data_IF_443706463727
#
_entry.id   IF_443706463727
#
_cell.length_a   1.000
_cell.length_b   1.000
_cell.length_c   1.000
_cell.angle_alpha   90.00
_cell.angle_beta   90.00
_cell.angle_gamma   90.00
#
_symmetry.space_group_name_H-M   'P 1'
#
loop_
_entity.id
_entity.type
_entity.pdbx_description
1 polymer ?
#
# COMPACT_ATOMS: atom_id res chain seq x y z
N UNK A 1 11.54 25.04 -33.58
CA UNK A 1 12.07 23.79 -32.64
C UNK A 1 12.35 23.08 -33.86
N UNK A 2 13.60 22.77 -33.84
CA UNK A 2 14.33 21.59 -34.95
C UNK A 2 13.85 20.14 -34.26
N UNK A 3 13.39 19.48 -34.80
CA UNK A 3 12.87 17.86 -34.83
C UNK A 3 14.47 17.03 -34.90
N UNK A 4 15.61 17.69 -35.50
CA UNK A 4 16.72 17.28 -35.70
C UNK A 4 17.39 16.90 -34.39
N UNK A 5 17.39 18.34 -33.68
CA UNK A 5 18.04 18.89 -32.52
C UNK A 5 17.81 18.30 -31.26
N UNK A 6 16.48 17.52 -31.13
CA UNK A 6 15.95 16.87 -30.08
C UNK A 6 16.12 15.31 -30.24
N UNK A 7 16.44 14.77 -31.40
CA UNK A 7 16.87 13.35 -32.02
C UNK A 7 18.14 13.05 -31.62
N UNK A 8 19.04 14.23 -31.93
CA UNK A 8 20.69 14.43 -31.72
C UNK A 8 20.47 14.27 -29.67
N UNK A 9 19.88 15.00 -29.61
CA UNK A 9 20.24 14.86 -28.21
C UNK A 9 19.74 13.38 -27.23
N UNK A 10 18.74 13.03 -27.77
CA UNK A 10 18.15 12.13 -27.21
C UNK A 10 18.84 10.61 -27.43
N UNK A 11 19.77 10.38 -28.48
CA UNK A 11 20.81 9.49 -28.57
C UNK A 11 22.45 9.52 -27.61
N UNK A 12 23.02 10.56 -27.62
CA UNK A 12 23.59 10.95 -26.65
C UNK A 12 23.30 10.49 -25.21
N UNK A 13 22.21 10.82 -24.92
CA UNK A 13 21.61 10.25 -23.52
C UNK A 13 21.40 9.07 -23.81
N UNK A 14 21.42 7.97 -24.38
CA UNK A 14 21.41 6.65 -24.60
C UNK A 14 20.17 6.05 -24.20
N UNK A 15 18.86 6.62 -24.81
CA UNK A 15 17.90 7.03 -24.59
C UNK A 15 16.95 5.48 -25.77
N UNK A 16 16.80 4.61 -25.55
CA UNK A 16 16.07 3.56 -26.55
C UNK A 16 14.69 3.80 -26.60
N UNK A 17 14.38 3.91 -27.94
CA UNK A 17 12.96 4.25 -28.11
C UNK A 17 12.28 3.25 -28.14
N UNK A 18 11.01 3.50 -27.41
CA UNK A 18 10.02 2.73 -26.35
C UNK A 18 9.22 2.18 -28.45
N UNK A 19 9.59 0.45 -28.02
CA UNK A 19 8.46 -0.37 -29.34
C UNK A 19 7.02 0.10 -28.98
N UNK A 20 6.46 0.61 -29.88
CA UNK A 20 4.60 0.92 -30.01
C UNK A 20 4.74 -0.37 -30.83
N UNK A 21 3.73 -1.26 -29.59
CA UNK A 21 2.92 -2.47 -30.09
C UNK A 21 1.90 -1.89 -31.25
N UNK A 22 1.71 -2.63 -32.49
CA UNK A 22 0.54 -2.34 -32.97
C UNK A 22 -0.67 -2.84 -32.58
N UNK A 23 -1.32 -1.90 -33.00
CA UNK A 23 -3.11 -2.15 -32.34
C UNK A 23 -3.86 -2.90 -33.34
N UNK A 24 -4.18 -4.46 -32.94
CA UNK A 24 -4.49 -4.95 -33.81
C UNK A 24 -6.17 -4.94 -34.01
N UNK A 25 -6.84 -4.62 -34.98
CA UNK A 25 -8.00 -3.78 -35.44
C UNK A 25 -9.49 -5.22 -34.90
N UNK A 26 -10.56 -4.81 -33.88
CA UNK A 26 -10.96 -5.46 -33.60
C UNK A 26 -12.36 -6.03 -34.60
N UNK A 27 -12.29 -7.21 -35.11
CA UNK A 27 -13.72 -7.36 -35.94
C UNK A 27 -13.41 -9.02 -36.43
N UNK A 28 -14.68 -9.29 -35.99
CA UNK A 28 -15.20 -11.54 -36.37
C UNK A 28 -14.59 -12.05 -35.25
N UNK A 29 -15.41 -12.71 -34.47
CA UNK A 29 -16.37 -13.99 -34.60
C UNK A 29 -17.18 -14.37 -33.94
N UNK A 30 -18.30 -14.17 -33.75
CA UNK A 30 -19.56 -14.31 -32.75
C UNK A 30 -19.44 -16.05 -33.39
N UNK A 31 -20.58 -16.51 -32.47
CA UNK A 31 -21.35 -17.51 -32.75
C UNK A 31 -20.84 -19.34 -32.17
N UNK A 32 -21.42 -19.41 -31.03
CA UNK A 32 -21.73 -20.64 -30.92
C UNK A 32 -22.78 -21.04 -29.71
N UNK A 33 -23.64 -21.29 -29.82
CA UNK A 33 -25.04 -21.16 -29.31
C UNK A 33 -25.54 -23.05 -29.15
N UNK A 34 -25.99 -23.63 -28.44
CA UNK A 34 -26.89 -24.87 -28.29
C UNK A 34 -26.69 -26.02 -27.74
N UNK A 35 -27.81 -25.83 -26.55
CA UNK A 35 -27.66 -27.31 -25.82
C UNK A 35 -28.12 -28.73 -26.16
N UNK A 36 -28.05 -29.67 -25.23
CA UNK A 36 -28.60 -31.03 -25.41
C UNK A 36 -27.40 -32.13 -25.27
N UNK A 37 -27.84 -33.18 -24.39
CA UNK A 37 -28.74 -33.82 -23.45
C UNK A 37 -28.05 -34.56 -22.36
N UNK A 38 -28.62 -34.46 -21.42
CA UNK A 38 -30.06 -35.05 -20.99
C UNK A 38 -29.60 -36.55 -20.92
N UNK A 39 -28.39 -37.75 -19.76
CA UNK A 39 -28.88 -38.82 -19.10
C UNK A 39 -27.80 -39.04 -18.62
N UNK A 40 -27.68 -39.46 -16.93
CA UNK A 40 -28.25 -40.40 -16.43
C UNK A 40 -28.63 -39.93 -15.00
N UNK A 41 -29.94 -40.79 -14.44
CA UNK A 41 -30.98 -40.44 -13.80
C UNK A 41 -30.03 -41.68 -12.53
N UNK A 42 -29.91 -41.64 -11.74
CA UNK A 42 -30.10 -42.36 -10.10
C UNK A 42 -29.72 -43.48 -9.97
N UNK A 43 -29.34 -44.16 -9.37
CA UNK A 43 -29.56 -44.93 -8.29
C UNK A 43 -27.96 -44.49 -7.16
N UNK A 44 -28.66 -44.60 -5.69
CA UNK A 44 -28.74 -44.49 -4.31
C UNK A 44 -28.93 -45.83 -3.75
N UNK A 45 -28.13 -46.38 -3.27
CA UNK A 45 -28.45 -47.03 -1.87
C UNK A 45 -27.36 -47.60 -1.01
N UNK A 46 -26.91 -47.32 -0.43
CA UNK A 46 -26.20 -48.10 1.13
C UNK A 46 -25.56 -49.29 0.31
N UNK A 47 -24.39 -49.28 0.93
CA UNK A 47 -23.83 -49.84 2.19
C UNK A 47 -22.70 -49.48 3.64
N UNK A 48 -22.68 -48.91 4.06
CA UNK A 48 -21.00 -48.96 5.45
C UNK A 48 -21.00 -50.05 5.90
N UNK A 49 -20.32 -50.98 5.67
CA UNK A 49 -19.90 -51.77 6.87
C UNK A 49 -17.83 -51.62 7.15
N UNK A 50 -17.43 -51.73 8.30
CA UNK A 50 -15.95 -51.58 8.24
C UNK A 50 -15.86 -53.03 8.83
N UNK A 51 -15.05 -53.55 8.68
CA UNK A 51 -13.93 -54.61 9.46
C UNK A 51 -13.39 -55.54 8.80
N UNK A 52 -11.66 -56.19 9.10
CA UNK A 52 -11.24 -56.13 9.32
C UNK A 52 -9.88 -57.23 9.29
N UNK A 53 -8.87 -56.67 9.67
CA UNK A 53 -8.00 -57.86 9.73
C UNK A 53 -7.07 -58.78 8.16
N UNK A 54 -5.72 -58.18 7.92
CA UNK A 54 -4.93 -58.72 8.53
C UNK A 54 -4.28 -59.89 7.63
N UNK A 55 -3.14 -59.95 6.66
CA UNK A 55 -2.22 -61.61 6.25
C UNK A 55 -1.66 -61.75 4.87
N UNK A 56 -0.35 -60.73 4.97
CA UNK A 56 0.78 -61.03 3.87
C UNK A 56 0.45 -62.20 2.88
N UNK A 57 1.37 -60.93 1.99
CA UNK A 57 1.85 -61.85 0.44
C UNK A 57 2.08 -60.94 -0.69
N UNK A 58 3.82 -60.50 0.23
CA UNK A 58 4.42 -59.85 -0.71
C UNK A 58 5.46 -60.09 -2.37
N UNK A 59 4.67 -60.06 -3.25
CA UNK A 59 5.81 -59.57 -4.69
C UNK A 59 5.25 -58.95 -5.86
N UNK A 60 6.58 -57.73 -5.75
CA UNK A 60 6.85 -57.60 -6.78
C UNK A 60 5.81 -56.12 -7.75
N UNK A 61 6.65 -55.16 -7.81
CA UNK A 61 6.14 -53.54 -8.39
C UNK A 61 6.05 -53.74 -10.04
N UNK A 62 5.79 -52.49 -10.64
CA UNK A 62 5.10 -51.17 -10.62
C UNK A 62 4.13 -50.68 -11.85
N UNK A 63 3.91 -49.91 -12.61
CA UNK A 63 4.34 -48.09 -11.93
C UNK A 63 3.04 -46.85 -11.86
N UNK A 64 3.79 -45.94 -11.19
CA UNK A 64 3.46 -44.65 -11.33
C UNK A 64 1.95 -44.20 -10.97
N UNK A 65 1.76 -43.36 -10.08
CA UNK A 65 1.12 -42.46 -9.99
C UNK A 65 1.49 -41.28 -8.58
N UNK A 66 1.83 -40.07 -9.38
CA UNK A 66 1.68 -39.16 -8.75
C UNK A 66 2.89 -38.81 -7.42
N UNK A 67 3.32 -37.35 -7.67
CA UNK A 67 4.29 -36.67 -6.53
C UNK A 67 3.42 -36.12 -6.03
N UNK A 68 2.71 -36.26 -4.84
CA UNK A 68 2.70 -35.41 -3.87
C UNK A 68 3.67 -34.95 -2.80
N UNK A 69 4.41 -33.73 -2.86
CA UNK A 69 4.95 -33.19 -2.40
C UNK A 69 4.63 -33.23 -0.57
N UNK A 70 5.32 -33.93 0.17
CA UNK A 70 5.52 -34.23 1.42
C UNK A 70 6.29 -33.23 2.26
N UNK A 71 6.21 -33.03 3.16
CA UNK A 71 6.80 -32.49 4.11
C UNK A 71 8.20 -32.59 4.10
N UNK A 72 9.00 -31.82 3.72
CA UNK A 72 10.79 -31.70 4.17
C UNK A 72 10.92 -31.11 5.54
N UNK A 73 11.04 -31.67 6.44
CA UNK A 73 11.65 -31.96 7.59
C UNK A 73 13.18 -32.26 7.55
N UNK A 74 14.16 -31.58 7.10
CA UNK A 74 15.69 -31.30 7.25
C UNK A 74 15.96 -30.69 7.77
N UNK A 75 16.49 -30.67 8.63
CA UNK A 75 17.61 -29.85 9.88
C UNK A 75 18.81 -29.99 9.53
N UNK A 76 19.22 -28.58 9.31
CA UNK A 76 20.57 -28.27 9.06
C UNK A 76 20.72 -26.79 10.34
N UNK A 77 20.97 -27.33 11.41
CA UNK A 77 21.94 -26.62 12.17
C UNK A 77 23.10 -26.29 12.46
N UNK A 78 24.24 -25.73 11.80
CA UNK A 78 24.90 -25.11 11.05
C UNK A 78 25.70 -24.45 12.95
N UNK A 79 26.78 -24.43 13.87
CA UNK A 79 26.84 -23.63 14.65
C UNK A 79 26.67 -22.22 13.94
N UNK A 80 25.44 -21.86 15.19
CA UNK A 80 25.06 -19.99 14.83
C UNK A 80 26.44 -19.44 15.17
N UNK A 81 26.27 -19.00 13.46
CA UNK A 81 27.82 -17.69 13.75
C UNK A 81 27.79 -16.64 14.61
N UNK A 82 28.64 -16.57 15.83
CA UNK A 82 28.23 -15.64 16.62
C UNK A 82 28.09 -13.96 16.20
N UNK A 83 26.84 -14.17 16.63
CA UNK A 83 26.21 -13.05 16.74
C UNK A 83 26.62 -11.81 16.72
N UNK A 84 27.27 -10.72 15.76
CA UNK A 84 28.06 -9.74 15.82
C UNK A 84 26.62 -9.16 16.77
N UNK A 85 27.36 -8.43 17.90
CA UNK A 85 26.62 -7.60 18.74
C UNK A 85 25.32 -6.18 17.98
N UNK A 86 24.59 -6.52 18.15
CA UNK A 86 24.06 -5.29 18.20
C UNK A 86 24.56 -3.90 18.27
N UNK A 87 24.57 -3.03 17.68
CA UNK A 87 25.07 -1.78 17.73
C UNK A 87 23.90 -1.38 18.45
N UNK A 88 24.55 -0.22 19.27
CA UNK A 88 23.53 0.21 20.25
C UNK A 88 22.06 0.93 19.70
N UNK A 89 22.28 1.58 19.00
CA UNK A 89 21.22 1.98 17.57
C UNK A 89 20.49 1.05 17.03
N UNK A 90 20.87 -0.48 16.84
CA UNK A 90 19.87 -1.49 16.57
C UNK A 90 19.11 -2.29 17.20
N UNK A 91 19.30 -2.50 19.11
CA UNK A 91 18.96 -2.90 19.90
C UNK A 91 17.60 -1.33 19.83
N UNK A 92 17.84 -0.35 20.19
CA UNK A 92 17.17 0.82 20.58
C UNK A 92 15.86 0.54 19.03
N UNK A 93 16.44 0.23 18.39
CA UNK A 93 15.47 0.04 16.84
C UNK A 93 14.58 -1.11 16.94
N UNK A 94 14.97 -2.12 17.18
CA UNK A 94 14.45 -3.63 17.41
C UNK A 94 13.41 -3.30 18.77
N UNK A 95 13.66 -2.83 20.08
CA UNK A 95 12.90 -2.70 21.01
C UNK A 95 11.57 -1.69 20.59
N UNK A 96 12.08 -0.66 19.53
CA UNK A 96 10.81 0.33 18.99
C UNK A 96 10.08 -0.61 18.23
N UNK A 97 10.68 -1.14 17.15
CA UNK A 97 9.44 -2.26 16.56
C UNK A 97 8.51 -2.96 17.07
N UNK A 98 9.03 -3.58 17.81
CA UNK A 98 8.43 -4.79 18.99
C UNK A 98 7.14 -3.99 19.64
N UNK A 99 6.99 -2.79 20.12
CA UNK A 99 6.11 -2.24 20.63
C UNK A 99 5.14 -1.63 19.61
N UNK A 100 5.39 -2.06 18.58
CA UNK A 100 4.59 -1.34 17.19
C UNK A 100 3.79 -2.20 16.69
N UNK A 101 4.33 -4.24 16.44
CA UNK A 101 3.89 -5.08 15.82
C UNK A 101 1.98 -5.93 16.23
N UNK A 102 1.76 -4.93 17.36
CA UNK A 102 0.35 -5.52 17.55
C UNK A 102 -0.62 -4.81 16.41
N UNK A 103 -0.28 -4.70 15.73
CA UNK A 103 -1.22 -3.82 14.34
C UNK A 103 0.07 -3.63 13.37
N UNK A 104 -0.71 -3.07 11.58
CA UNK A 104 0.57 -3.21 10.46
C UNK A 104 1.73 -1.99 10.44
N UNK A 105 2.62 -1.92 11.44
CA UNK A 105 3.53 -0.91 11.24
C UNK A 105 4.14 -0.30 10.03
N UNK A 106 3.88 0.30 9.13
CA UNK A 106 4.68 1.00 7.91
C UNK A 106 6.04 1.20 7.98
N UNK A 107 7.00 0.48 7.60
CA UNK A 107 8.35 0.61 7.03
C UNK A 107 8.64 1.48 6.06
N UNK A 108 9.45 2.38 6.21
CA UNK A 108 9.68 3.11 5.34
C UNK A 108 10.80 4.41 5.12
N UNK A 109 11.52 4.47 4.18
CA UNK A 109 12.77 5.39 4.02
C UNK A 109 12.17 6.82 4.14
N UNK A 110 12.53 7.77 4.61
CA UNK A 110 12.34 9.28 4.81
C UNK A 110 13.51 9.91 5.12
N UNK A 111 13.19 11.10 4.33
CA UNK A 111 14.61 12.20 4.42
C UNK A 111 14.32 13.49 5.68
N UNK A 112 15.56 13.44 6.01
CA UNK A 112 15.96 14.98 7.02
C UNK A 112 14.95 15.67 6.95
N UNK A 113 14.83 16.51 5.63
CA UNK A 113 13.66 17.28 5.87
C UNK A 113 11.95 16.75 5.77
N UNK A 114 11.45 15.55 5.83
CA UNK A 114 10.70 15.03 6.32
C UNK A 114 10.29 15.23 7.69
N UNK A 115 11.39 14.28 8.22
CA UNK A 115 11.55 14.43 9.90
C UNK A 115 11.55 16.28 10.66
N UNK A 116 11.98 16.95 10.14
CA UNK A 116 11.93 18.39 10.37
C UNK A 116 10.09 18.81 10.67
N UNK A 117 8.97 17.61 9.75
CA UNK A 117 7.74 18.33 10.08
C UNK A 117 6.99 17.28 10.80
N UNK A 118 7.58 16.35 11.25
CA UNK A 118 7.24 15.79 12.94
C UNK A 118 6.93 16.21 13.94
N UNK A 119 5.75 16.51 14.19
CA UNK A 119 5.26 17.18 15.30
C UNK A 119 6.45 16.44 16.55
N UNK A 120 5.98 15.08 16.51
CA UNK A 120 6.49 14.76 17.92
C UNK A 120 6.57 13.31 17.65
N UNK A 121 8.20 12.91 18.00
CA UNK A 121 8.66 11.43 17.76
C UNK A 121 8.20 10.31 18.17
N UNK A 122 7.17 10.52 18.97
CA UNK A 122 6.36 9.36 20.11
C UNK A 122 5.86 8.49 19.22
N UNK A 123 6.33 7.46 19.21
CA UNK A 123 6.06 5.89 18.72
C UNK A 123 5.96 5.59 17.12
N UNK A 124 7.57 7.02 16.88
CA UNK A 124 7.80 6.66 15.59
C UNK A 124 9.33 5.99 15.67
N UNK A 125 9.27 5.22 15.63
CA UNK A 125 10.66 4.21 15.60
C UNK A 125 11.70 5.13 14.31
N UNK A 126 13.14 5.02 14.25
CA UNK A 126 13.77 5.78 13.52
C UNK A 126 15.55 4.70 14.20
N UNK A 127 15.76 4.65 12.44
CA UNK A 127 17.08 3.91 12.31
C UNK A 127 17.66 4.75 11.33
N UNK A 128 18.85 5.42 11.86
CA UNK A 128 19.64 6.22 10.73
C UNK A 128 20.31 4.32 9.52
N UNK A 129 20.26 4.99 8.19
CA UNK A 129 21.17 4.71 7.32
C UNK A 129 21.74 5.66 6.82
N UNK A 130 22.81 5.44 6.00
CA UNK A 130 23.74 6.08 5.11
C UNK A 130 23.71 7.46 5.05
N UNK A 131 22.21 7.27 3.79
CA UNK A 131 21.67 8.72 3.31
C UNK A 131 20.43 8.91 4.04
N UNK A 132 19.78 8.19 4.27
CA UNK A 132 18.21 7.80 4.92
C UNK A 132 17.81 7.49 6.02
N UNK A 133 16.89 7.84 6.81
CA UNK A 133 16.09 6.93 7.69
C UNK A 133 15.52 6.21 7.63
N UNK A 134 15.43 4.97 7.99
CA UNK A 134 14.35 4.22 7.84
C UNK A 134 13.53 4.33 9.05
N UNK A 135 12.31 4.63 9.18
CA UNK A 135 11.36 4.68 9.66
C UNK A 135 9.96 4.05 9.93
N UNK A 136 9.77 3.71 10.86
CA UNK A 136 8.14 2.39 11.34
C UNK A 136 7.77 3.79 12.12
N UNK A 137 6.32 3.37 11.90
CA UNK A 137 5.17 3.77 12.50
C UNK A 137 3.41 3.28 12.81
N UNK A 138 2.92 3.56 13.64
CA UNK A 138 1.70 3.41 13.20
C UNK A 138 0.77 4.68 12.87
N UNK A 139 -0.51 4.32 11.69
CA UNK A 139 -1.21 5.66 11.39
C UNK A 139 -2.81 4.92 11.41
N UNK A 140 -3.34 5.73 12.36
CA UNK A 140 -4.61 5.64 11.97
C UNK A 140 -5.34 5.80 10.73
N UNK A 141 -4.78 6.87 10.09
CA UNK A 141 -4.95 6.74 8.55
C UNK A 141 -4.71 5.61 7.36
N UNK A 142 -5.67 5.40 6.41
CA UNK A 142 -4.68 4.22 5.30
C UNK A 142 -5.28 4.62 4.08
N UNK A 143 -5.00 4.64 2.67
CA UNK A 143 -4.76 4.74 1.62
C UNK A 143 -6.60 4.42 1.35
N UNK A 144 -6.86 3.11 1.93
CA UNK A 144 -8.25 2.90 1.13
C UNK A 144 -9.51 4.04 1.58
N UNK A 145 -8.91 4.76 2.38
CA UNK A 145 -10.21 5.42 3.42
C UNK A 145 -10.05 6.81 2.01
N UNK A 146 -8.76 6.71 1.36
CA UNK A 146 -9.23 7.62 -0.14
C UNK A 146 -9.63 7.26 -1.20
N UNK A 147 -9.98 5.99 -1.64
CA UNK A 147 -10.53 5.38 -2.73
C UNK A 147 -11.63 5.63 -3.51
N UNK A 148 -11.84 6.09 -4.29
CA UNK A 148 -12.93 6.87 -5.42
C UNK A 148 -14.36 6.27 -4.98
N UNK A 149 -14.71 4.92 -4.90
CA UNK A 149 -15.82 4.26 -4.89
C UNK A 149 -16.26 3.51 -3.56
N UNK A 150 -15.30 4.66 -2.72
CA UNK A 150 -15.95 3.72 -0.96
C UNK A 150 -15.22 4.29 -0.14
N UNK A 151 -14.04 5.01 -0.18
CA UNK A 151 -13.57 5.41 0.53
C UNK A 151 -14.16 5.96 2.23
N UNK A 152 -13.85 6.56 3.26
CA UNK A 152 -14.11 6.66 4.16
C UNK A 152 -14.32 8.74 3.94
N UNK A 153 -15.62 8.65 3.60
CA UNK A 153 -16.12 10.09 3.52
C UNK A 153 -15.62 11.21 4.59
N UNK A 154 -15.92 10.63 6.12
CA UNK A 154 -15.63 11.54 6.73
C UNK A 154 -13.82 11.94 7.29
N UNK A 155 -12.96 11.01 7.24
CA UNK A 155 -11.96 11.23 6.86
C UNK A 155 -11.14 11.99 5.70
N UNK A 156 -11.96 11.96 4.95
CA UNK A 156 -11.83 12.56 3.88
C UNK A 156 -11.90 14.22 4.24
N UNK A 157 -12.95 14.56 4.50
CA UNK A 157 -13.60 15.42 5.06
C UNK A 157 -12.63 16.30 6.19
N UNK A 158 -12.42 15.52 6.78
CA UNK A 158 -10.99 15.57 7.83
C UNK A 158 -9.79 16.53 7.51
N UNK A 159 -9.41 15.80 6.46
CA UNK A 159 -7.87 16.07 5.53
C UNK A 159 -8.23 16.92 4.82
N UNK A 160 -9.64 17.13 3.89
CA UNK A 160 -9.59 18.31 3.40
C UNK A 160 -10.52 20.20 4.12
N UNK A 161 -10.78 19.56 5.65
CA UNK A 161 -10.29 20.53 6.52
C UNK A 161 -9.20 21.02 6.76
N UNK A 162 -8.52 20.45 7.35
CA UNK A 162 -6.79 20.52 7.58
C UNK A 162 -6.03 20.97 6.63
N UNK A 163 -6.30 21.13 4.97
CA UNK A 163 -5.73 21.34 3.70
C UNK A 163 -6.05 22.61 3.57
N UNK A 164 -7.40 22.65 3.66
CA UNK A 164 -7.97 24.18 3.85
C UNK A 164 -7.27 25.11 4.64
N UNK A 165 -7.56 24.68 6.04
CA UNK A 165 -6.69 25.54 6.98
C UNK A 165 -5.51 26.07 6.80
N UNK A 166 -4.28 25.01 5.98
CA UNK A 166 -2.93 25.54 5.84
C UNK A 166 -3.27 26.28 4.59
N UNK A 167 -3.95 26.54 3.77
CA UNK A 167 -4.22 27.39 2.57
C UNK A 167 -3.74 26.40 1.40
N UNK A 168 -4.28 24.93 2.01
CA UNK A 168 -3.40 24.53 0.38
C UNK A 168 -4.76 23.98 -0.62
N UNK A 169 -6.13 23.81 0.08
CA UNK A 169 -7.21 23.48 -0.48
C UNK A 169 -8.33 24.34 -0.53
N UNK A 170 -8.86 24.65 -1.83
CA UNK A 170 -9.66 25.67 -1.74
C UNK A 170 -11.11 25.31 -3.00
N UNK A 171 -11.32 23.79 -2.82
CA UNK A 171 -12.32 22.94 -3.66
C UNK A 171 -13.15 22.88 -2.31
N UNK A 172 -14.44 22.47 -2.78
CA UNK A 172 -15.36 22.20 -1.26
C UNK A 172 -14.81 21.24 -0.85
N UNK A 173 -15.57 21.43 0.55
CA UNK A 173 -15.77 20.43 1.58
C UNK A 173 -16.71 19.05 1.59
N UNK A 174 -16.20 18.30 0.93
CA UNK A 174 -17.67 17.68 -0.20
C UNK A 174 -16.92 16.02 0.08
N UNK A 175 -16.25 15.53 1.42
CA UNK A 175 -15.48 14.63 1.60
C UNK A 175 -15.34 13.63 -0.05
N UNK A 176 -14.85 14.15 -1.33
CA UNK A 176 -14.53 13.57 -2.26
C UNK A 176 -12.60 13.79 -2.43
N UNK A 177 -12.18 12.50 -2.52
CA UNK A 177 -10.75 12.49 -2.98
C UNK A 177 -10.65 12.84 -4.50
N UNK A 178 -11.16 14.14 -4.82
CA UNK A 178 -10.95 14.64 -6.61
C UNK A 178 -9.83 14.69 -6.65
N UNK A 179 -9.69 15.61 -8.14
CA UNK A 179 -8.44 16.15 -8.78
C UNK A 179 -8.09 17.33 -8.00
N UNK A 180 -8.69 18.07 -7.28
CA UNK A 180 -8.63 19.44 -6.62
C UNK A 180 -7.80 18.62 -5.06
N UNK A 181 -8.25 17.61 -4.60
CA UNK A 181 -7.70 16.78 -3.43
C UNK A 181 -6.52 16.67 -3.17
N UNK A 182 -6.38 16.17 -5.10
CA UNK A 182 -4.93 15.43 -5.33
C UNK A 182 -3.95 16.54 -5.48
N UNK A 183 -4.40 17.94 -6.29
CA UNK A 183 -3.50 18.55 -6.33
C UNK A 183 -2.82 19.50 -4.90
N UNK A 184 -4.06 19.48 -3.69
CA UNK A 184 -3.34 20.12 -2.08
C UNK A 184 -2.81 19.03 -1.56
N UNK A 185 -2.71 17.82 -2.15
CA UNK A 185 -2.16 16.96 -1.05
C UNK A 185 -0.39 16.57 -1.98
N UNK A 186 0.06 17.26 -3.25
CA UNK A 186 1.11 17.25 -3.66
C UNK A 186 1.22 18.75 -3.53
N UNK A 187 0.57 19.30 -3.18
CA UNK A 187 1.41 21.05 -2.44
C UNK A 187 1.86 20.46 -0.93
N UNK A 188 0.92 19.66 -0.12
CA UNK A 188 1.43 19.72 0.87
C UNK A 188 2.67 18.75 1.18
N UNK A 189 2.63 17.89 0.19
CA UNK A 189 4.05 16.87 -0.10
C UNK A 189 4.96 17.82 -0.43
N UNK A 190 5.15 18.48 -1.25
CA UNK A 190 5.93 19.82 -1.56
C UNK A 190 6.38 20.04 -0.22
N UNK A 191 5.53 20.79 0.21
CA UNK A 191 5.89 21.83 1.73
C UNK A 191 6.38 20.90 2.81
N UNK A 192 6.46 19.98 2.53
CA UNK A 192 6.83 18.55 3.99
C UNK A 192 8.25 17.79 3.41
N UNK A 193 8.90 18.49 2.62
CA UNK A 193 9.75 17.53 2.19
C UNK A 193 10.04 15.97 1.42
N UNK A 194 8.12 15.96 0.75
CA UNK A 194 7.49 15.03 0.54
C UNK A 194 8.12 14.94 -0.80
N UNK A 195 7.93 13.65 -1.55
CA UNK A 195 7.97 13.74 -3.17
C UNK A 195 6.29 14.10 -3.99
N UNK A 196 6.32 14.84 -4.59
CA UNK A 196 4.68 15.74 -4.52
C UNK A 196 4.03 14.99 -5.77
N UNK A 197 3.38 13.80 -5.18
CA UNK A 197 2.78 13.12 -6.17
C UNK A 197 1.39 13.01 -6.14
N UNK A 198 0.46 13.38 -5.10
CA UNK A 198 -0.47 13.87 -4.57
C UNK A 198 -1.42 12.36 -4.05
N UNK A 199 -0.58 11.50 -4.40
CA UNK A 199 -1.49 10.37 -3.37
C UNK A 199 -1.42 10.22 -2.20
N UNK A 200 -1.78 9.86 -1.00
CA UNK A 200 -2.15 9.53 0.03
C UNK A 200 -1.24 8.28 0.91
N UNK A 201 0.17 8.58 0.73
CA UNK A 201 1.33 7.62 0.43
C UNK A 201 1.58 7.88 2.31
N UNK A 202 2.16 6.70 2.59
CA UNK A 202 2.50 6.25 3.99
C UNK A 202 2.43 7.32 4.85
N UNK A 203 3.73 8.47 4.31
CA UNK A 203 4.10 9.24 5.06
C UNK A 203 3.78 10.53 5.07
N UNK A 204 2.93 10.63 4.33
CA UNK A 204 1.95 11.57 3.98
C UNK A 204 0.79 11.18 5.17
N UNK A 205 0.09 10.17 5.17
CA UNK A 205 -0.99 10.16 6.16
C UNK A 205 -0.46 9.94 7.36
N UNK A 206 0.35 9.55 7.80
CA UNK A 206 1.32 9.63 9.02
C UNK A 206 1.29 11.57 9.25
N UNK A 207 1.76 11.88 8.42
CA UNK A 207 1.53 14.04 8.69
C UNK A 207 -0.02 14.11 8.98
N UNK A 208 -0.58 13.37 8.21
CA UNK A 208 -2.60 14.54 8.29
C UNK A 208 -2.65 13.71 10.21
N UNK A 209 -2.59 12.03 10.31
CA UNK A 209 -2.78 11.43 11.77
C UNK A 209 -2.48 12.61 12.60
N UNK A 210 -1.08 12.68 12.83
CA UNK A 210 -0.36 13.43 13.74
C UNK A 210 -1.07 15.03 13.89
N UNK A 211 -1.46 15.84 12.74
CA UNK A 211 -1.82 17.13 12.56
C UNK A 211 -3.36 17.04 12.99
N UNK A 212 -4.11 15.96 12.84
CA UNK A 212 -5.48 15.62 13.43
C UNK A 212 -5.87 15.44 14.99
N UNK A 213 -5.13 14.58 14.92
CA UNK A 213 -4.51 14.61 16.15
C UNK A 213 -4.02 15.82 17.51
N UNK A 214 -3.06 16.33 16.61
CA UNK A 214 -2.63 17.95 17.74
C UNK A 214 -3.67 19.19 17.61
N UNK A 215 -4.94 18.29 17.02
CA UNK A 215 -6.04 19.74 16.85
C UNK A 215 -5.42 20.61 16.24
N UNK A 216 -6.70 22.30 16.22
CA UNK A 216 -5.90 22.84 15.03
C UNK A 216 -5.18 23.94 16.37
N UNK A 217 -3.98 24.32 15.82
CA UNK A 217 -2.70 25.03 17.17
C UNK A 217 -3.46 26.18 17.12
N UNK A 218 -3.92 26.82 18.26
CA UNK A 218 -4.62 27.88 18.45
C UNK A 218 -3.68 29.35 18.04
N UNK A 219 -3.82 29.49 16.31
CA UNK A 219 -2.48 30.35 15.89
C UNK A 219 -2.74 30.52 14.16
N UNK A 220 -3.74 29.94 13.79
CA UNK A 220 -3.67 30.18 12.37
C UNK A 220 -5.09 31.79 12.42
N UNK A 221 -5.27 32.26 11.08
CA UNK A 221 -5.99 33.51 11.11
C UNK A 221 -7.48 33.19 10.68
N UNK A 222 -8.37 33.42 11.72
CA UNK A 222 -9.58 33.53 12.34
C UNK A 222 -10.50 33.42 10.55
N UNK A 223 -10.92 32.53 10.26
CA UNK A 223 -12.21 32.93 8.62
C UNK A 223 -12.95 33.30 8.59
N UNK A 224 -12.71 34.62 8.37
CA UNK A 224 -13.97 35.70 8.39
C UNK A 224 -15.49 35.14 8.53
N UNK A 225 -16.19 35.21 9.72
CA UNK A 225 -17.80 34.87 9.55
C UNK A 225 -18.18 35.89 8.12
N UNK A 226 -19.05 35.09 7.57
CA UNK A 226 -20.08 35.77 6.27
C UNK A 226 -20.81 36.45 7.17
N UNK A 227 -20.81 37.94 6.92
CA UNK A 227 -21.43 38.97 7.54
C UNK A 227 -23.28 38.33 7.15
N UNK A 228 -23.94 38.23 8.02
CA UNK A 228 -25.44 38.17 8.20
C UNK A 228 -25.64 39.98 7.54
N UNK A 229 -25.97 40.00 6.69
CA UNK A 229 -26.99 41.44 5.80
C UNK A 229 -28.48 40.75 6.40
N UNK A 230 -28.22 41.75 7.51
CA UNK A 230 -29.88 42.34 8.17
C UNK A 230 -30.76 42.96 7.27
N UNK A 231 -31.47 42.52 6.80
CA UNK A 231 -31.92 43.44 5.87
C UNK A 231 -33.17 43.61 6.97
N UNK A 232 -33.35 45.33 6.96
CA UNK A 232 -34.43 45.83 7.66
C UNK A 232 -35.89 46.01 6.49
#
# INVERSE_FOLDING_TARGET
MDATLVRTAATEAGARPLRRHPRLPLALAASLCGVLLASSFAVALALRSADSHAGGGAAALPPSAHAAATASTARAIGPAAPAIPAAPGDVQWDDCLRRLQDAPARLQRVSDAWLEHVPSRDGLCLRRQDDHWLAGWRTGLVPEDFLADGGDRQRILDVQTLLAAQGLYDGALDGLYGPRMRAAISRFQSRRGLAAGGAPDAATLYLFDTLLAAGPVAGGPEVPEPSRHVHD
#
